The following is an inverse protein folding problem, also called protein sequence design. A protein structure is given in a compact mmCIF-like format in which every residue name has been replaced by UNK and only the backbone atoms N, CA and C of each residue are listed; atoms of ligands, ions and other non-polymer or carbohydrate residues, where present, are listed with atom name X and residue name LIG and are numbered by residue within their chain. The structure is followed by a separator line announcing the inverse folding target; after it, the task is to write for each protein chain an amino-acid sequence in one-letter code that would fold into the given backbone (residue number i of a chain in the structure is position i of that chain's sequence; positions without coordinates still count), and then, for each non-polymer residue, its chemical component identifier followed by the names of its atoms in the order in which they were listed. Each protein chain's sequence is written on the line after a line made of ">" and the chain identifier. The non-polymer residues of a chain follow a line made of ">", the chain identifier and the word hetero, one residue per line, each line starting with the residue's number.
data_IF_036098804282
#
_entry.id   IF_036098804282
#
_cell.length_a   1.000
_cell.length_b   1.000
_cell.length_c   1.000
_cell.angle_alpha   90.00
_cell.angle_beta   90.00
_cell.angle_gamma   90.00
#
_symmetry.space_group_name_H-M   'P 1'
#
loop_
_entity.id
_entity.type
_entity.pdbx_description
1 polymer ?
#
# COMPACT_ATOMS: atom_id res chain seq x y z
N UNK A 1 -9.11 -0.45 16.78
CA UNK A 1 -9.36 0.67 16.35
C UNK A 1 -10.91 1.33 17.00
N UNK A 2 -11.87 0.69 16.82
CA UNK A 2 -13.12 0.14 17.12
C UNK A 2 -13.43 0.41 18.62
N UNK A 3 -12.25 0.18 19.23
CA UNK A 3 -12.90 -0.15 20.70
C UNK A 3 -12.02 1.29 21.30
N UNK A 4 -11.08 1.70 20.36
CA UNK A 4 -9.74 3.01 21.15
C UNK A 4 -10.76 4.37 20.82
N UNK A 5 -10.39 4.72 21.75
CA UNK A 5 -11.16 6.41 21.90
C UNK A 5 -10.06 7.42 22.15
N UNK A 6 -10.47 8.84 21.72
CA UNK A 6 -9.56 9.57 21.73
C UNK A 6 -8.92 9.81 23.17
N UNK A 7 -9.06 9.75 24.20
CA UNK A 7 -8.76 9.73 25.91
C UNK A 7 -7.52 8.56 25.95
N UNK A 8 -7.67 7.53 25.36
CA UNK A 8 -6.39 6.44 25.36
C UNK A 8 -5.80 6.97 24.22
N UNK A 9 -5.85 7.51 23.27
CA UNK A 9 -4.82 7.85 22.51
C UNK A 9 -3.99 8.81 22.92
N UNK A 10 -4.80 10.27 22.98
CA UNK A 10 -3.97 11.22 24.12
C UNK A 10 -3.28 10.63 25.24
N UNK A 11 -3.98 9.94 26.19
CA UNK A 11 -3.29 9.42 27.50
C UNK A 11 -1.68 8.42 26.99
N UNK A 12 -1.91 7.74 26.26
CA UNK A 12 -1.02 7.30 25.52
C UNK A 12 0.31 7.51 24.63
N UNK A 13 -0.29 8.98 24.60
CA UNK A 13 0.76 9.56 23.87
C UNK A 13 1.24 11.11 24.55
N UNK A 14 0.86 11.15 25.70
CA UNK A 14 1.10 11.81 26.71
C UNK A 14 0.53 13.75 26.84
N UNK A 15 -0.40 13.72 25.82
CA UNK A 15 -1.18 14.49 25.38
C UNK A 15 -2.29 15.34 25.89
N UNK A 16 -2.94 16.43 25.77
CA UNK A 16 -4.26 16.91 26.04
C UNK A 16 -5.39 16.23 24.88
N UNK A 17 -6.74 16.28 25.11
CA UNK A 17 -7.61 15.90 24.61
C UNK A 17 -7.78 17.16 23.33
N UNK A 18 -7.59 18.59 24.14
CA UNK A 18 -7.38 20.17 22.98
C UNK A 18 -6.41 19.93 22.06
N UNK A 19 -5.33 19.27 22.31
CA UNK A 19 -4.07 19.37 21.63
C UNK A 19 -4.27 18.60 20.62
N UNK A 20 -5.10 17.42 20.94
CA UNK A 20 -5.12 16.18 19.70
C UNK A 20 -6.50 16.74 18.84
N UNK A 21 -7.81 17.59 19.40
CA UNK A 21 -8.55 18.47 18.38
C UNK A 21 -7.72 19.86 17.70
N UNK A 22 -6.35 19.88 18.19
CA UNK A 22 -5.86 20.98 17.17
C UNK A 22 -5.42 20.19 15.90
N UNK A 23 -4.74 19.18 15.75
CA UNK A 23 -4.83 18.26 14.57
C UNK A 23 -5.47 17.56 13.72
N UNK A 24 -6.34 16.95 14.29
CA UNK A 24 -7.18 16.03 13.81
C UNK A 24 -8.64 16.31 14.33
N UNK A 25 -10.01 16.49 13.21
CA UNK A 25 -10.88 16.46 13.50
C UNK A 25 -12.16 15.74 14.36
N UNK A 26 -11.33 14.39 13.97
CA UNK A 26 -11.81 12.79 14.67
C UNK A 26 -10.84 12.07 14.81
N UNK A 27 -10.92 10.58 15.53
CA UNK A 27 -9.93 9.56 15.37
C UNK A 27 -10.04 9.19 14.35
N UNK A 28 -10.68 8.99 13.45
CA UNK A 28 -11.07 8.31 12.00
C UNK A 28 -9.75 9.20 11.05
N UNK A 29 -10.05 10.64 11.57
CA UNK A 29 -8.78 11.25 10.61
C UNK A 29 -7.23 11.20 10.95
N UNK A 30 -6.94 10.97 12.30
CA UNK A 30 -5.96 10.44 12.52
C UNK A 30 -5.34 8.90 12.14
N UNK A 31 -6.40 7.96 12.24
CA UNK A 31 -5.87 6.98 11.41
C UNK A 31 -5.90 6.88 9.96
N UNK A 32 -6.70 7.88 9.47
CA UNK A 32 -6.57 8.08 8.09
C UNK A 32 -5.11 8.62 7.70
N UNK A 33 -4.55 9.39 8.43
CA UNK A 33 -3.51 9.74 8.15
C UNK A 33 -2.04 8.98 8.85
N UNK A 34 -2.43 8.17 9.73
CA UNK A 34 -1.20 6.87 9.44
C UNK A 34 -1.48 6.26 8.51
N UNK A 35 -2.86 5.98 7.58
CA UNK A 35 -2.65 5.06 6.53
C UNK A 35 -2.11 5.70 5.17
N UNK A 36 -2.28 7.09 5.09
CA UNK A 36 -1.42 8.17 4.40
C UNK A 36 0.39 7.77 4.36
N UNK A 37 0.72 7.77 5.36
CA UNK A 37 2.44 7.46 6.27
C UNK A 37 2.52 6.34 5.64
N UNK A 38 1.84 5.10 5.87
CA UNK A 38 1.79 4.28 5.57
C UNK A 38 2.22 3.88 3.79
N UNK A 39 1.00 4.04 3.25
CA UNK A 39 1.43 4.50 1.80
C UNK A 39 2.68 4.81 1.58
N UNK A 40 2.84 6.63 1.73
CA UNK A 40 3.81 7.03 0.99
C UNK A 40 5.39 5.95 1.56
N UNK A 41 5.42 5.48 2.95
CA UNK A 41 6.64 4.23 2.67
C UNK A 41 6.51 3.77 1.89
N UNK A 42 5.68 2.75 1.53
CA UNK A 42 5.28 2.23 0.85
C UNK A 42 5.98 2.41 -1.07
N UNK A 43 5.57 3.27 -0.99
CA UNK A 43 5.96 3.86 -2.60
C UNK A 43 7.38 4.44 -2.43
N UNK A 44 7.85 4.91 -1.75
CA UNK A 44 9.75 5.08 -1.72
C UNK A 44 10.45 4.08 -1.32
N UNK A 45 9.83 2.93 -1.07
CA UNK A 45 10.28 1.50 -0.71
C UNK A 45 10.37 0.85 -2.02
N UNK A 46 9.05 0.94 -3.27
CA UNK A 46 8.92 0.60 -4.20
C UNK A 46 9.99 1.06 -5.43
N UNK A 47 9.95 2.65 -5.23
CA UNK A 47 10.68 3.47 -6.15
C UNK A 47 12.26 3.19 -5.51
N UNK A 48 12.82 3.29 -4.28
CA UNK A 48 14.03 2.48 -4.20
C UNK A 48 14.71 1.18 -4.64
N UNK A 49 13.39 0.53 -4.90
CA UNK A 49 13.65 -1.23 -5.63
C UNK A 49 14.15 -0.91 -6.60
N UNK A 50 13.08 -0.08 -7.22
CA UNK A 50 13.32 0.31 -8.80
C UNK A 50 14.39 0.82 -9.14
N UNK A 51 14.95 1.88 -8.68
CA UNK A 51 16.35 2.38 -8.87
C UNK A 51 17.55 1.13 -8.49
N UNK A 52 17.42 1.09 -7.40
CA UNK A 52 18.73 -0.12 -7.14
C UNK A 52 18.92 -1.67 -7.72
N UNK A 53 17.44 -1.30 -8.74
CA UNK A 53 17.25 -3.01 -9.74
C UNK A 53 17.44 -2.74 -11.38
N UNK A 54 18.06 -1.45 -11.88
CA UNK A 54 17.65 -0.41 -12.36
C UNK A 54 18.74 -1.46 -13.95
N UNK A 55 19.52 -2.14 -13.27
CA UNK A 55 20.22 -3.34 -14.43
C UNK A 55 19.16 -4.16 -14.72
N UNK A 56 18.81 -4.59 -13.84
CA UNK A 56 17.42 -6.02 -14.45
C UNK A 56 16.58 -5.95 -15.73
N UNK A 57 16.06 -6.90 -16.49
CA UNK A 57 14.77 -6.77 -16.93
C UNK A 57 13.82 -6.31 -16.38
N UNK A 58 13.17 -5.56 -17.38
CA UNK A 58 12.22 -4.77 -17.04
C UNK A 58 11.00 -5.17 -15.74
N UNK A 59 10.60 -7.03 -16.13
CA UNK A 59 9.72 -7.77 -15.26
C UNK A 59 10.24 -7.83 -14.38
N UNK A 60 11.60 -8.34 -14.34
CA UNK A 60 12.21 -8.72 -12.76
C UNK A 60 12.22 -7.76 -11.85
N UNK A 61 12.69 -6.25 -12.67
CA UNK A 61 12.59 -5.05 -11.67
C UNK A 61 11.39 -4.68 -10.78
N UNK A 62 10.18 -4.77 -12.21
CA UNK A 62 8.83 -4.09 -11.77
C UNK A 62 8.69 -5.61 -10.10
N UNK A 63 9.06 -6.74 -10.32
CA UNK A 63 8.41 -8.00 -9.34
C UNK A 63 9.75 -7.37 -8.00
N UNK A 64 11.07 -6.94 -8.34
CA UNK A 64 11.60 -6.79 -7.19
C UNK A 64 11.09 -5.75 -6.41
N UNK A 65 10.35 -4.43 -6.81
CA UNK A 65 9.53 -3.47 -6.44
C UNK A 65 8.38 -3.65 -5.85
N UNK A 66 7.79 -4.75 -6.15
CA UNK A 66 6.28 -5.19 -6.19
C UNK A 66 6.29 -5.62 -4.49
N UNK A 67 7.61 -7.18 -4.55
CA UNK A 67 8.03 -7.55 -3.72
C UNK A 67 8.57 -7.09 -2.39
N UNK A 68 9.03 -6.19 -2.67
CA UNK A 68 9.88 -5.14 -1.68
C UNK A 68 8.48 -4.20 -0.94
N UNK A 69 7.83 -3.97 -1.45
CA UNK A 69 6.25 -3.39 -1.03
C UNK A 69 5.74 -3.94 -0.35
N UNK A 70 4.94 -5.25 -0.59
CA UNK A 70 4.87 -6.09 -0.01
C UNK A 70 5.72 -6.72 1.53
N UNK A 71 6.60 -7.04 1.57
CA UNK A 71 7.78 -7.54 2.44
C UNK A 71 7.01 -6.26 3.75
N UNK A 72 7.18 -5.21 3.06
CA UNK A 72 7.40 -3.88 4.20
C UNK A 72 6.31 -4.18 4.77
N UNK A 73 4.72 -3.87 4.50
CA UNK A 73 3.35 -4.40 4.43
C UNK A 73 3.42 -5.64 5.79
N UNK A 74 4.14 -6.64 5.21
CA UNK A 74 4.09 -7.79 5.99
C UNK A 74 4.73 -7.59 7.00
N UNK A 75 5.84 -6.84 7.21
CA UNK A 75 6.52 -7.08 8.76
C UNK A 75 6.30 -6.07 9.92
N UNK A 76 5.32 -5.26 9.37
CA UNK A 76 5.50 -4.09 10.62
C UNK A 76 4.16 -4.18 11.52
N UNK A 77 2.77 -5.36 11.23
CA UNK A 77 1.45 -5.43 11.84
C UNK A 77 0.56 -4.04 11.75
N UNK A 78 0.94 -3.29 10.28
CA UNK A 78 0.08 -2.53 9.78
C UNK A 78 -0.98 -3.39 9.10
N UNK A 79 -0.66 -4.25 8.30
CA UNK A 79 -1.45 -5.23 7.99
C UNK A 79 -2.79 -5.62 8.87
N UNK A 80 -2.13 -5.90 10.41
CA UNK A 80 -3.55 -6.22 11.22
C UNK A 80 -4.46 -4.55 11.16
N UNK A 81 -4.06 -3.63 11.16
CA UNK A 81 -4.74 -2.42 10.95
C UNK A 81 -5.34 -2.18 9.78
N UNK A 82 -4.90 -2.33 8.37
CA UNK A 82 -5.58 -2.15 7.17
C UNK A 82 -6.33 -3.66 6.82
N UNK A 83 -6.38 -4.70 7.20
CA UNK A 83 -7.01 -5.98 7.53
C UNK A 83 -8.84 -5.50 7.96
N UNK A 84 -8.24 -5.38 9.54
CA UNK A 84 -9.52 -5.30 10.57
C UNK A 84 -10.28 -3.68 10.68
N UNK A 85 -9.04 -2.73 10.19
CA UNK A 85 -10.44 -1.23 10.60
C UNK A 85 -10.08 -0.52 9.35
N UNK A 86 -9.19 -0.30 8.63
CA UNK A 86 -9.21 0.53 7.31
C UNK A 86 -10.57 0.64 6.40
N UNK A 87 -11.07 -0.68 6.02
CA UNK A 87 -12.28 -0.61 5.69
C UNK A 87 -13.25 -0.17 6.65
N UNK A 88 -13.77 -0.13 8.11
CA UNK A 88 -14.49 0.75 8.39
C UNK A 88 -13.87 2.02 8.68
N UNK A 89 -12.65 2.29 8.51
CA UNK A 89 -12.54 3.75 8.66
C UNK A 89 -12.72 4.71 7.41
N UNK A 90 -12.45 4.03 6.14
CA UNK A 90 -12.56 4.30 5.17
C UNK A 90 -14.32 4.85 4.82
N UNK A 91 -15.30 3.60 5.07
CA UNK A 91 -16.32 3.86 5.68
C UNK A 91 -17.01 4.89 6.13
N UNK A 92 -16.40 5.56 7.27
CA UNK A 92 -16.77 6.37 7.91
C UNK A 92 -16.26 7.97 7.45
N UNK A 93 -15.11 7.95 6.70
CA UNK A 93 -14.41 9.09 5.77
C UNK A 93 -15.51 9.86 5.10
N UNK A 94 -15.83 10.88 4.89
CA UNK A 94 -15.88 11.92 3.72
C UNK A 94 -16.29 11.02 2.35
N UNK A 95 -16.96 11.02 1.94
CA UNK A 95 -17.24 9.95 -0.08
C UNK A 95 -15.67 11.07 -0.64
N UNK A 96 -15.59 12.26 -0.20
CA UNK A 96 -14.54 13.41 -1.12
C UNK A 96 -13.17 12.38 -1.23
N UNK A 97 -12.98 12.05 0.32
CA UNK A 97 -11.17 11.91 0.92
C UNK A 97 -11.65 10.16 0.61
N UNK A 98 -12.26 9.82 0.36
CA UNK A 98 -12.39 7.94 0.30
C UNK A 98 -12.12 8.14 -1.16
N UNK A 99 -12.60 8.97 -2.34
CA UNK A 99 -12.65 8.61 -3.88
C UNK A 99 -11.05 9.59 -3.93
N UNK A 100 -10.77 10.09 -3.51
CA UNK A 100 -9.23 11.22 -3.75
C UNK A 100 -7.95 9.70 -3.38
N UNK A 101 -8.39 9.40 -1.95
CA UNK A 101 -7.30 8.30 -1.49
C UNK A 101 -6.94 6.87 -2.47
N UNK A 102 -8.14 6.29 -3.34
CA UNK A 102 -8.39 5.39 -4.38
C UNK A 102 -7.33 5.61 -5.60
N UNK A 103 -8.06 6.84 -5.84
CA UNK A 103 -7.44 7.86 -7.65
C UNK A 103 -5.99 8.18 -7.04
N UNK A 104 -5.16 8.23 -5.45
CA UNK A 104 -4.06 8.94 -5.42
C UNK A 104 -3.35 7.85 -5.77
N UNK A 105 -3.81 6.31 -4.90
CA UNK A 105 -3.09 5.11 -5.43
C UNK A 105 -3.07 4.77 -6.96
N UNK A 106 -3.93 4.77 -7.56
CA UNK A 106 -3.84 4.25 -8.90
C UNK A 106 -3.18 5.47 -10.04
N UNK A 107 -2.90 6.43 -9.39
CA UNK A 107 -2.15 7.59 -10.09
C UNK A 107 -0.62 7.72 -9.46
N UNK A 108 -0.35 7.37 -8.74
CA UNK A 108 0.93 7.16 -7.79
C UNK A 108 1.50 5.90 -8.20
N UNK A 109 1.00 4.86 -8.69
CA UNK A 109 1.48 3.53 -9.24
C UNK A 109 1.94 3.99 -10.70
N UNK A 110 0.97 4.48 -11.54
CA UNK A 110 0.98 4.99 -13.01
C UNK A 110 2.56 5.55 -13.30
N UNK A 111 2.65 6.72 -12.21
CA UNK A 111 3.69 7.74 -12.26
C UNK A 111 4.80 6.91 -11.51
N UNK A 112 5.28 6.10 -11.02
CA UNK A 112 6.26 5.02 -10.79
C UNK A 112 6.74 4.37 -11.82
N UNK A 113 5.59 3.70 -12.66
CA UNK A 113 6.07 2.26 -13.80
C UNK A 113 6.75 3.65 -14.85
N UNK A 114 5.61 4.61 -15.09
CA UNK A 114 6.60 5.75 -16.41
C UNK A 114 7.59 6.29 -15.52
N UNK A 115 7.74 7.06 -14.33
CA UNK A 115 9.32 7.48 -14.44
C UNK A 115 10.48 6.29 -14.59
N UNK A 116 9.84 5.57 -14.05
CA UNK A 116 10.59 4.13 -14.09
C UNK A 116 10.77 3.31 -15.54
N UNK A 117 10.24 3.98 -16.73
CA UNK A 117 10.55 3.72 -17.76
C UNK A 117 9.92 2.18 -18.29
N UNK A 118 9.31 1.76 -17.26
CA UNK A 118 8.56 0.84 -17.29
C UNK A 118 7.08 0.30 -17.92
N UNK A 119 7.58 0.17 -19.31
CA UNK A 119 6.02 0.17 -20.32
C UNK A 119 5.45 -1.17 -20.51
N UNK A 120 4.13 -1.18 -19.90
CA UNK A 120 3.53 -2.49 -20.36
C UNK A 120 2.70 -2.40 -21.51
N UNK A 121 3.26 -3.66 -22.54
CA UNK A 121 2.66 -3.81 -24.03
C UNK A 121 1.08 -3.59 -23.81
N UNK A 122 0.58 -4.37 -22.48
CA UNK A 122 -1.22 -4.54 -21.85
C UNK A 122 -1.54 -3.48 -21.76
N UNK A 123 -0.93 -2.07 -21.32
CA UNK A 123 -1.48 -0.68 -21.11
C UNK A 123 -1.14 -0.59 -19.25
N UNK A 124 -0.91 1.01 -19.25
CA UNK A 124 -0.80 1.53 -17.65
C UNK A 124 -1.93 0.70 -16.43
N UNK A 125 -3.10 1.02 -17.31
CA UNK A 125 -3.98 0.71 -16.83
C UNK A 125 -4.37 -0.43 -15.99
N UNK A 126 -4.32 -1.53 -16.84
CA UNK A 126 -3.98 -3.07 -16.50
C UNK A 126 -2.87 -3.07 -15.55
N UNK A 127 -1.89 -3.16 -15.78
CA UNK A 127 -0.42 -3.06 -15.19
C UNK A 127 -0.50 -2.19 -13.63
N UNK A 128 -1.20 -1.32 -13.45
CA UNK A 128 -1.50 -0.63 -12.40
C UNK A 128 -2.45 -1.67 -11.34
N UNK A 129 -3.64 -1.94 -11.98
CA UNK A 129 -4.67 -3.01 -11.59
C UNK A 129 -3.62 -4.05 -10.93
N UNK A 130 -3.15 -4.56 -12.13
CA UNK A 130 -2.35 -6.18 -11.26
C UNK A 130 -1.69 -5.60 -10.40
N UNK A 131 -0.44 -4.55 -10.32
CA UNK A 131 0.25 -4.02 -8.82
C UNK A 131 -1.04 -4.28 -7.84
N UNK A 132 -1.84 -3.39 -7.99
CA UNK A 132 -2.77 -3.07 -6.75
C UNK A 132 -3.03 -3.99 -5.84
N UNK A 133 -3.71 -5.39 -7.09
CA UNK A 133 -4.51 -6.23 -6.67
C UNK A 133 -3.08 -7.65 -6.37
N UNK A 134 -2.41 -7.57 -6.33
CA UNK A 134 -1.37 -8.22 -5.85
C UNK A 134 -0.85 -7.29 -4.71
N UNK A 135 -1.09 -6.39 -4.40
CA UNK A 135 -0.27 -6.18 -3.15
C UNK A 135 -1.95 -6.21 -1.86
N UNK A 136 -2.84 -5.74 -2.54
CA UNK A 136 -3.97 -6.39 -1.79
C UNK A 136 -4.54 -7.81 -1.08
N UNK A 137 -3.19 -8.26 -1.56
CA UNK A 137 -3.31 -10.11 -1.26
C UNK A 137 -2.57 -9.59 0.09
N UNK A 138 -1.80 -9.19 0.47
CA UNK A 138 -0.92 -9.39 1.78
C UNK A 138 -2.15 -9.58 3.23
N UNK A 139 -2.82 -8.45 2.37
CA UNK A 139 -4.54 -8.67 3.85
C UNK A 139 -5.05 -9.91 4.13
N UNK A 140 -4.44 -10.66 3.20
CA UNK A 140 -5.43 -12.49 3.30
C UNK A 140 -4.13 -13.29 4.17
N UNK A 141 -2.62 -12.61 4.03
CA UNK A 141 -1.58 -13.48 4.01
C UNK A 141 -1.89 -14.02 5.74
N UNK A 142 -2.65 -14.22 6.39
CA UNK A 142 -2.95 -14.92 7.80
C UNK A 142 -3.95 -16.74 7.08
N UNK A 143 -4.52 -16.15 6.64
CA UNK A 143 -5.74 -16.90 5.85
C UNK A 143 -5.20 -17.91 4.74
N UNK A 144 -4.34 -17.58 3.87
CA UNK A 144 -3.61 -18.55 3.12
C UNK A 144 -2.21 -19.08 3.95
N UNK A 145 -1.98 -18.61 4.89
CA UNK A 145 -1.16 -19.39 5.94
C UNK A 145 0.63 -19.67 5.09
N UNK A 146 0.96 -20.47 5.83
CA UNK A 146 2.84 -20.42 5.57
C UNK A 146 2.99 -20.89 3.99
N UNK A 147 1.88 -20.78 3.01
CA UNK A 147 2.37 -20.83 1.83
C UNK A 147 2.36 -19.62 1.11
N UNK A 148 1.99 -18.48 2.01
CA UNK A 148 1.84 -16.97 1.39
C UNK A 148 2.89 -16.53 0.60
N UNK A 149 4.29 -16.81 1.16
CA UNK A 149 5.75 -15.69 0.47
C UNK A 149 5.59 -16.58 -0.74
N UNK A 150 5.72 -17.82 -0.83
CA UNK A 150 5.55 -18.41 -2.02
C UNK A 150 4.88 -18.28 -2.75
N UNK A 151 3.60 -18.57 -2.55
CA UNK A 151 2.30 -18.02 -3.00
C UNK A 151 2.43 -16.80 -4.02
N UNK A 152 3.22 -15.49 -3.83
CA UNK A 152 3.07 -14.23 -3.48
C UNK A 152 4.33 -13.98 -4.27
N UNK A 153 5.84 -14.52 -4.10
CA UNK A 153 6.33 -14.97 -5.09
C UNK A 153 6.45 -15.24 -7.09
N UNK A 154 5.03 -16.38 -7.28
CA UNK A 154 4.76 -16.87 -7.63
C UNK A 154 3.87 -16.04 -8.71
N UNK A 155 2.98 -15.49 -7.89
CA UNK A 155 2.22 -14.46 -8.82
C UNK A 155 2.61 -13.40 -8.89
N UNK A 156 3.65 -12.66 -8.18
CA UNK A 156 4.34 -10.96 -8.84
C UNK A 156 5.04 -11.66 -9.89
N UNK A 157 6.18 -12.95 -9.80
CA UNK A 157 7.23 -12.73 -11.08
C UNK A 157 6.08 -13.43 -12.65
N UNK A 158 4.88 -14.38 -12.25
CA UNK A 158 4.27 -14.62 -12.95
C UNK A 158 2.98 -13.43 -13.93
N UNK A 159 3.19 -12.25 -13.03
CA UNK A 159 1.96 -11.03 -13.58
C UNK A 159 2.96 -9.94 -14.08
N UNK A 160 4.14 -9.74 -13.68
CA UNK A 160 5.16 -9.14 -13.94
C UNK A 160 5.95 -9.68 -15.53
N UNK A 161 6.12 -11.00 -15.54
CA UNK A 161 6.53 -11.48 -17.06
C UNK A 161 5.68 -11.23 -18.26
N UNK A 162 3.99 -11.67 -17.30
CA UNK A 162 3.28 -11.36 -18.49
C UNK A 162 3.01 -9.62 -19.03
N UNK A 163 3.08 -8.65 -18.15
CA UNK A 163 2.53 -7.18 -17.96
C UNK A 163 4.22 -6.27 -18.78
N UNK A 164 5.07 -6.86 -18.66
CA UNK A 164 6.45 -6.10 -19.03
C UNK A 164 7.53 -6.94 -19.68
N UNK A 165 6.92 -7.91 -20.10
CA UNK A 165 7.72 -8.70 -21.18
C UNK A 165 8.56 -7.58 -22.40
N UNK A 166 9.81 -8.38 -22.76
CA UNK A 166 10.43 -7.39 -23.90
C UNK A 166 10.09 -8.00 -25.05
N UNK A 167 9.38 -7.68 -26.56
CA UNK A 167 9.51 -8.07 -27.68
C UNK A 167 10.70 -9.02 -28.02
#
# INVERSE_FOLDING_TARGET
>A
MRKTSVEQLTEAAGISKGSFYKFFDSKEMLFFAVLEDVHTEVFEIAEKALRQNEALAPARRAAEAILAACRRLSETGDMTFIENDAEFLLRRLPAEIKTAHYHDDETHIRALLEQSGLRSPCGTALAAATVRGLVLTVSHQEQIGPLYPRMLETLVYGACEELFRTE
#
